data_IF_680821859374
#
_entry.id   IF_680821859374
#
_cell.length_a   1.000
_cell.length_b   1.000
_cell.length_c   1.000
_cell.angle_alpha   90.00
_cell.angle_beta   90.00
_cell.angle_gamma   90.00
#
_symmetry.space_group_name_H-M   'P 1'
#
loop_
_entity.id
_entity.type
_entity.pdbx_description
1 polymer ?
#
# COMPACT_ATOMS: atom_id res chain seq x y z
N UNK A 1 -35.65 19.57 -8.67
CA UNK A 1 -35.72 19.93 -6.97
C UNK A 1 -36.08 18.26 -6.48
N UNK A 2 -34.87 16.91 -5.86
CA UNK A 2 -35.07 16.50 -5.09
C UNK A 2 -34.13 16.15 -3.75
N UNK A 3 -34.81 16.64 -3.02
CA UNK A 3 -34.02 16.89 -1.52
C UNK A 3 -33.38 15.58 -0.92
N UNK A 4 -32.08 15.51 -0.94
CA UNK A 4 -31.70 14.04 0.04
C UNK A 4 -31.75 14.17 1.76
N UNK A 5 -32.94 13.27 2.05
CA UNK A 5 -33.04 12.91 3.33
C UNK A 5 -31.48 13.01 4.00
N UNK A 6 -31.75 13.34 5.36
CA UNK A 6 -30.21 13.38 5.98
C UNK A 6 -30.35 12.23 6.89
N UNK A 7 -29.35 11.17 7.00
CA UNK A 7 -29.57 9.79 7.54
C UNK A 7 -29.09 10.23 9.16
N UNK A 8 -30.38 9.80 9.87
CA UNK A 8 -30.20 9.97 11.39
C UNK A 8 -29.19 9.71 11.89
N UNK A 9 -28.02 9.81 12.83
CA UNK A 9 -26.81 9.27 13.86
C UNK A 9 -27.68 8.71 14.78
N UNK A 10 -27.26 7.78 15.14
CA UNK A 10 -27.40 6.87 16.50
C UNK A 10 -26.53 7.67 17.84
N UNK A 11 -27.01 7.93 19.00
CA UNK A 11 -27.00 8.55 19.79
C UNK A 11 -25.16 8.36 20.63
N UNK A 12 -24.45 9.20 20.06
CA UNK A 12 -23.15 9.39 21.07
C UNK A 12 -21.60 10.21 20.19
N UNK A 13 -21.82 11.51 20.43
CA UNK A 13 -20.68 12.45 20.35
C UNK A 13 -21.24 13.19 19.12
N UNK A 14 -21.25 14.11 18.83
CA UNK A 14 -21.68 15.08 17.28
C UNK A 14 -20.03 14.87 16.32
N UNK A 15 -20.59 13.74 15.41
CA UNK A 15 -19.82 13.37 14.45
C UNK A 15 -19.74 14.67 13.19
N UNK A 16 -19.04 14.94 12.39
CA UNK A 16 -19.10 16.04 11.33
C UNK A 16 -20.15 15.50 10.75
N UNK A 17 -20.94 15.95 10.39
CA UNK A 17 -21.86 15.69 9.11
C UNK A 17 -21.35 16.19 8.10
N UNK A 18 -20.42 15.24 7.34
CA UNK A 18 -20.57 15.89 5.88
C UNK A 18 -21.72 15.90 4.55
N UNK A 19 -21.85 17.02 4.16
CA UNK A 19 -22.45 17.28 3.22
C UNK A 19 -22.33 16.92 2.01
N UNK A 20 -20.85 18.02 2.00
CA UNK A 20 -20.36 16.93 0.82
C UNK A 20 -18.82 16.75 1.23
N UNK A 21 -18.03 15.46 1.08
CA UNK A 21 -16.52 15.29 1.38
C UNK A 21 -16.00 16.02 0.26
N UNK A 22 -15.41 16.94 0.81
CA UNK A 22 -14.49 17.57 -0.35
C UNK A 22 -13.07 17.17 -0.04
N UNK A 23 -11.85 17.10 -1.00
CA UNK A 23 -10.94 16.05 -0.73
C UNK A 23 -9.66 17.43 -0.53
N UNK A 24 -10.26 18.78 -0.12
CA UNK A 24 -9.14 19.85 0.51
C UNK A 24 -9.53 19.71 1.93
N UNK A 25 -10.89 19.13 2.46
CA UNK A 25 -10.94 18.69 3.87
C UNK A 25 -10.18 17.95 5.03
N UNK A 26 -9.35 17.19 3.93
CA UNK A 26 -8.25 15.98 4.16
C UNK A 26 -6.34 17.15 4.18
N UNK A 27 -6.53 18.57 3.81
CA UNK A 27 -4.98 18.95 3.32
C UNK A 27 -4.57 18.94 5.25
N UNK A 28 -3.58 18.89 5.13
CA UNK A 28 -2.47 19.48 6.15
C UNK A 28 -1.26 19.96 5.89
N UNK A 29 -1.02 20.68 6.53
CA UNK A 29 0.11 21.14 6.13
C UNK A 29 1.89 20.31 6.13
N UNK A 30 2.04 19.66 5.44
CA UNK A 30 3.14 18.69 5.57
C UNK A 30 4.51 19.57 4.76
N UNK A 31 5.87 19.95 5.78
CA UNK A 31 7.29 20.30 5.23
C UNK A 31 7.64 19.49 4.47
N UNK A 32 8.27 19.39 3.10
CA UNK A 32 9.00 18.02 2.34
C UNK A 32 10.01 17.53 3.02
N UNK A 33 10.72 18.37 3.79
CA UNK A 33 12.01 17.89 4.56
C UNK A 33 11.44 16.78 5.48
N UNK A 34 9.89 16.26 5.86
CA UNK A 34 9.63 15.39 6.73
C UNK A 34 9.50 14.25 5.88
N UNK A 35 9.41 14.18 4.48
CA UNK A 35 9.09 13.25 3.55
C UNK A 35 10.80 12.00 3.29
N UNK A 36 10.43 11.14 4.55
CA UNK A 36 11.21 10.41 4.18
C UNK A 36 11.94 9.81 2.97
N UNK A 37 13.41 10.32 2.79
CA UNK A 37 14.09 9.65 1.45
C UNK A 37 14.89 8.08 1.54
N UNK A 38 15.15 8.27 2.62
CA UNK A 38 16.40 6.54 3.75
C UNK A 38 15.27 6.03 4.62
N UNK A 39 15.40 4.66 4.45
CA UNK A 39 15.14 3.77 5.43
C UNK A 39 15.85 3.87 7.08
N UNK A 40 15.59 3.86 7.91
CA UNK A 40 16.18 3.51 9.03
C UNK A 40 16.66 2.24 9.29
N UNK A 41 17.94 2.45 9.56
CA UNK A 41 18.31 1.03 10.44
C UNK A 41 18.80 1.37 11.98
N UNK A 42 18.48 -0.04 12.80
CA UNK A 42 17.35 -0.82 12.22
C UNK A 42 16.04 -0.82 12.22
N UNK A 43 15.49 -1.64 11.11
CA UNK A 43 13.81 -1.37 11.03
C UNK A 43 12.88 -0.76 11.43
N UNK A 44 12.99 -1.60 12.70
CA UNK A 44 12.34 -1.23 14.31
C UNK A 44 12.52 0.17 14.92
N UNK A 45 13.57 0.74 14.68
CA UNK A 45 14.25 2.08 15.39
C UNK A 45 13.22 3.17 14.65
N UNK A 46 12.47 3.08 13.63
CA UNK A 46 11.35 4.31 13.17
C UNK A 46 10.39 4.41 14.08
N UNK A 47 10.06 5.99 14.68
CA UNK A 47 8.77 6.01 15.69
C UNK A 47 7.61 5.52 15.47
N UNK A 48 7.02 5.43 16.69
CA UNK A 48 5.55 4.78 16.34
C UNK A 48 4.61 5.70 17.46
N UNK A 49 3.38 6.38 16.45
CA UNK A 49 2.47 7.12 17.10
C UNK A 49 1.34 5.94 17.31
N UNK A 50 1.04 5.94 18.88
CA UNK A 50 -0.50 5.07 19.34
C UNK A 50 -1.37 6.06 19.40
N UNK A 51 -2.40 5.39 18.63
CA UNK A 51 -3.53 6.47 19.00
C UNK A 51 -4.91 5.74 18.88
N UNK A 52 -5.21 6.13 20.49
CA UNK A 52 -6.86 5.63 20.45
C UNK A 52 -7.82 5.74 19.37
N UNK A 53 -8.42 5.35 18.93
CA UNK A 53 -9.41 5.44 17.54
C UNK A 53 -11.17 6.03 18.42
N UNK A 54 -10.87 5.58 20.00
CA UNK A 54 -12.09 5.76 20.48
C UNK A 54 -12.14 7.56 21.55
N UNK A 55 -10.76 7.40 22.00
CA UNK A 55 -10.49 8.62 23.26
C UNK A 55 -9.90 9.56 21.67
N UNK A 56 -9.35 9.46 21.19
CA UNK A 56 -8.15 10.27 20.57
C UNK A 56 -7.13 10.58 21.18
N UNK A 57 -6.87 9.89 21.99
CA UNK A 57 -5.87 10.20 22.76
C UNK A 57 -4.38 9.79 21.94
N UNK A 58 -3.20 9.79 21.82
CA UNK A 58 -2.51 9.37 21.58
C UNK A 58 -0.81 8.90 22.19
N UNK A 59 0.19 8.29 22.18
CA UNK A 59 1.14 8.26 22.99
C UNK A 59 2.17 8.28 21.73
N UNK A 60 3.95 8.73 21.84
CA UNK A 60 4.86 8.58 20.78
C UNK A 60 5.71 7.24 21.18
N UNK A 61 6.20 7.05 20.81
CA UNK A 61 6.63 5.77 20.68
C UNK A 61 7.76 5.31 19.88
N UNK A 62 8.65 4.35 20.02
CA UNK A 62 9.53 3.40 18.92
C UNK A 62 8.62 2.37 18.42
N UNK A 63 9.06 2.08 17.19
CA UNK A 63 8.23 0.70 16.92
C UNK A 63 8.57 -0.72 17.39
N UNK A 64 9.46 -1.07 17.57
CA UNK A 64 9.58 -2.04 18.82
C UNK A 64 9.02 -1.77 20.03
N UNK A 65 8.45 -0.89 20.32
CA UNK A 65 7.48 -0.81 21.70
C UNK A 65 6.35 -1.20 21.25
N UNK A 66 5.87 -1.90 20.02
CA UNK A 66 4.73 -2.45 19.78
C UNK A 66 3.92 -3.52 20.50
N UNK A 67 5.15 -4.50 21.05
CA UNK A 67 5.11 -5.28 21.85
C UNK A 67 4.02 -5.24 22.98
N UNK A 68 4.19 -3.96 23.58
CA UNK A 68 3.68 -3.64 24.94
C UNK A 68 2.06 -3.28 24.57
N UNK A 69 1.73 -2.86 22.91
CA UNK A 69 0.50 -2.67 22.63
C UNK A 69 -0.44 -4.17 21.97
N UNK A 70 0.41 -5.42 21.45
CA UNK A 70 -0.39 -6.35 21.18
C UNK A 70 -0.73 -7.26 22.79
N UNK A 71 -1.91 -8.05 22.15
CA UNK A 71 -2.04 -9.08 23.73
C UNK A 71 -2.23 -10.62 23.09
N UNK A 72 -1.85 -11.46 23.46
CA UNK A 72 -2.07 -12.72 23.36
C UNK A 72 -3.57 -13.34 22.72
N UNK A 73 -3.38 -13.32 21.91
CA UNK A 73 -4.65 -13.83 21.08
C UNK A 73 -5.05 -13.23 19.93
N UNK A 74 -4.54 -11.61 19.28
CA UNK A 74 -4.65 -11.15 18.72
C UNK A 74 -3.89 -11.73 17.40
N UNK A 75 -4.23 -10.63 16.14
CA UNK A 75 -4.23 -11.73 14.71
C UNK A 75 -3.20 -10.46 14.02
N UNK A 76 -2.14 -10.64 13.62
CA UNK A 76 -1.41 -9.52 12.93
C UNK A 76 -1.29 -9.94 11.27
N UNK A 77 -2.41 -9.29 10.55
CA UNK A 77 -2.83 -9.60 8.56
C UNK A 77 -1.61 -9.16 7.73
N UNK A 78 -0.64 -9.60 7.65
CA UNK A 78 0.43 -8.96 6.69
C UNK A 78 0.25 -9.42 5.24
N UNK A 79 0.53 -8.46 4.52
CA UNK A 79 0.76 -8.48 2.83
C UNK A 79 2.10 -9.13 2.68
N UNK A 80 2.73 -10.27 1.83
CA UNK A 80 3.54 -10.59 1.59
C UNK A 80 3.71 -10.79 0.32
N UNK A 81 3.10 -9.46 -0.32
CA UNK A 81 3.47 -9.26 -1.88
C UNK A 81 5.03 -9.01 -2.09
N UNK A 82 5.71 -9.12 -3.14
CA UNK A 82 7.15 -8.77 -3.40
C UNK A 82 7.05 -8.34 -4.80
N UNK A 83 8.12 -6.99 -4.65
CA UNK A 83 7.76 -5.84 -5.58
C UNK A 83 8.90 -6.36 -6.08
N UNK A 84 8.64 -6.61 -7.91
CA UNK A 84 9.43 -6.37 -8.82
C UNK A 84 10.55 -5.26 -9.31
N UNK A 85 11.48 -5.88 -9.74
CA UNK A 85 12.69 -4.98 -10.37
C UNK A 85 12.00 -4.29 -11.66
N UNK A 86 11.41 -3.79 -11.40
CA UNK A 86 10.09 -3.43 -12.95
C UNK A 86 10.91 -2.61 -13.62
N UNK A 87 11.60 -1.31 -13.02
CA UNK A 87 11.95 -0.31 -14.07
C UNK A 87 12.74 -0.90 -14.90
N UNK A 88 12.72 -0.63 -16.39
CA UNK A 88 13.86 -1.06 -17.25
C UNK A 88 14.26 -0.23 -17.75
N UNK A 89 15.71 0.60 -17.79
CA UNK A 89 16.33 1.41 -18.51
C UNK A 89 17.19 0.71 -19.71
N UNK A 90 16.36 1.40 -20.55
CA UNK A 90 17.40 0.75 -22.06
C UNK A 90 17.81 1.76 -23.17
N UNK A 91 17.13 1.35 -24.25
CA UNK A 91 17.47 2.12 -25.78
C UNK A 91 16.58 1.79 -27.03
N UNK A 92 16.33 2.34 -27.56
CA UNK A 92 15.51 2.32 -29.18
C UNK A 92 16.55 1.45 -29.66
N UNK A 93 16.41 0.19 -30.59
CA UNK A 93 17.84 -0.62 -31.24
C UNK A 93 17.98 0.19 -32.39
N UNK A 94 17.07 0.71 -33.09
CA UNK A 94 17.18 1.41 -34.54
C UNK A 94 18.08 2.98 -34.31
N UNK A 95 18.02 3.51 -32.59
CA UNK A 95 18.59 4.89 -32.70
C UNK A 95 19.57 5.27 -31.49
N UNK A 96 19.87 4.27 -30.77
CA UNK A 96 20.55 4.32 -29.77
C UNK A 96 19.51 5.42 -28.04
N UNK A 97 18.12 5.90 -28.83
CA UNK A 97 17.19 6.44 -27.93
C UNK A 97 17.11 5.96 -26.54
N UNK A 98 17.90 6.57 -25.53
CA UNK A 98 17.04 5.96 -24.16
C UNK A 98 15.57 6.10 -24.04
N UNK A 99 15.50 4.70 -23.48
CA UNK A 99 13.66 4.53 -22.83
C UNK A 99 13.84 4.01 -22.02
N UNK A 100 12.69 4.31 -21.33
CA UNK A 100 12.27 3.40 -19.79
C UNK A 100 11.02 2.77 -20.02
N UNK A 101 10.64 1.48 -19.41
CA UNK A 101 9.56 0.80 -19.25
C UNK A 101 9.39 0.91 -17.88
N UNK A 102 7.97 0.96 -17.43
CA UNK A 102 8.02 0.19 -16.10
C UNK A 102 6.78 -0.74 -16.23
N UNK A 103 6.81 -1.81 -15.69
CA UNK A 103 6.59 -3.24 -15.91
C UNK A 103 4.97 -2.58 -14.80
N UNK A 104 3.83 -3.00 -15.58
CA UNK A 104 2.39 -2.99 -14.81
C UNK A 104 1.77 -4.26 -14.93
N UNK A 105 1.37 -5.14 -15.84
CA UNK A 105 0.40 -6.06 -15.97
C UNK A 105 0.88 -7.10 -16.83
N UNK A 106 0.95 -8.16 -16.41
CA UNK A 106 1.62 -9.33 -17.29
C UNK A 106 0.63 -9.57 -17.77
N UNK A 107 0.12 -9.94 -19.59
CA UNK A 107 -0.85 -10.04 -20.39
C UNK A 107 -0.69 -11.85 -20.77
N UNK A 108 -0.02 -12.80 -20.56
CA UNK A 108 0.10 -14.19 -20.91
C UNK A 108 1.57 -13.72 -22.19
N UNK A 109 1.74 -15.02 -22.53
CA UNK A 109 3.02 -15.22 -23.58
C UNK A 109 3.91 -14.33 -23.78
N UNK A 110 4.45 -13.67 -22.61
CA UNK A 110 5.98 -13.30 -22.58
C UNK A 110 5.77 -11.68 -22.74
N UNK A 111 3.86 -11.37 -23.34
CA UNK A 111 3.64 -10.00 -23.25
C UNK A 111 2.98 -9.29 -21.93
N UNK A 112 3.62 -8.06 -21.70
CA UNK A 112 3.20 -7.09 -20.86
C UNK A 112 2.51 -5.66 -20.89
N UNK A 113 1.63 -5.22 -19.96
CA UNK A 113 1.90 -3.86 -20.42
C UNK A 113 2.41 -3.16 -19.35
N UNK A 114 2.78 -1.75 -20.12
CA UNK A 114 4.06 -1.22 -19.57
C UNK A 114 3.64 0.26 -19.91
N UNK A 115 3.94 1.15 -18.83
CA UNK A 115 4.49 2.26 -18.88
C UNK A 115 5.81 2.93 -19.87
N UNK A 116 5.74 3.45 -20.43
CA UNK A 116 6.32 4.16 -21.47
C UNK A 116 7.19 5.65 -21.33
N UNK A 117 8.51 5.71 -20.98
CA UNK A 117 8.90 7.01 -20.77
C UNK A 117 10.44 7.38 -21.25
N UNK A 118 10.42 8.28 -22.56
CA UNK A 118 9.32 9.02 -23.20
C UNK A 118 8.39 8.05 -24.37
N UNK A 119 6.64 8.60 -23.93
CA UNK A 119 5.78 7.72 -25.11
C UNK A 119 6.69 7.71 -26.42
N UNK A 120 6.89 8.77 -27.03
CA UNK A 120 7.36 8.93 -28.40
C UNK A 120 8.52 8.08 -29.36
N UNK A 121 9.22 7.83 -28.04
CA UNK A 121 10.34 6.50 -28.04
C UNK A 121 9.97 5.38 -28.03
N UNK A 122 8.87 4.77 -27.97
CA UNK A 122 7.94 3.37 -28.11
C UNK A 122 6.92 3.53 -28.58
N UNK A 123 7.19 3.56 -30.16
CA UNK A 123 6.05 3.03 -31.11
C UNK A 123 5.66 2.12 -30.92
N UNK A 124 4.47 1.50 -31.81
CA UNK A 124 4.44 0.23 -32.43
C UNK A 124 5.49 -0.17 -33.56
N UNK A 125 6.09 -1.31 -33.06
CA UNK A 125 7.08 -1.50 -34.38
C UNK A 125 8.31 -1.26 -33.86
N UNK A 126 8.33 -0.70 -32.78
CA UNK A 126 9.87 -0.23 -32.33
C UNK A 126 10.43 -1.75 -31.29
N UNK A 127 11.76 -1.56 -31.50
CA UNK A 127 12.44 -2.40 -30.55
C UNK A 127 13.50 -1.95 -29.76
N UNK A 128 13.18 -2.57 -28.42
CA UNK A 128 14.06 -1.48 -27.50
C UNK A 128 14.96 -2.89 -26.58
N UNK A 129 15.79 -2.36 -26.11
CA UNK A 129 16.98 -3.61 -25.80
C UNK A 129 17.41 -2.87 -23.99
N UNK A 130 17.53 -3.78 -23.41
CA UNK A 130 18.26 -4.05 -22.01
C UNK A 130 19.41 -4.62 -21.37
N UNK A 131 19.96 -3.99 -20.42
CA UNK A 131 21.17 -4.79 -20.01
C UNK A 131 21.97 -5.14 -21.17
N UNK A 132 22.56 -4.80 -22.12
CA UNK A 132 23.44 -4.90 -22.94
C UNK A 132 22.50 -6.47 -23.89
N UNK A 133 21.47 -5.92 -24.26
CA UNK A 133 20.60 -7.61 -24.61
C UNK A 133 20.23 -8.75 -24.21
N UNK A 134 20.60 -8.81 -22.79
CA UNK A 134 19.51 -9.39 -22.35
C UNK A 134 18.54 -9.50 -21.87
N UNK A 135 17.63 -8.57 -22.31
CA UNK A 135 16.28 -8.53 -22.75
C UNK A 135 16.39 -7.54 -23.44
N UNK A 136 15.25 -7.45 -24.81
CA UNK A 136 14.60 -7.27 -25.78
C UNK A 136 13.10 -6.65 -25.50
N UNK A 137 12.28 -5.85 -26.48
CA UNK A 137 11.12 -5.83 -25.99
C UNK A 137 10.64 -5.61 -27.13
N UNK A 138 10.12 -6.00 -28.18
CA UNK A 138 8.58 -5.05 -29.08
C UNK A 138 7.80 -4.64 -28.50
N UNK A 139 7.54 -3.28 -28.93
CA UNK A 139 6.03 -2.60 -28.87
C UNK A 139 5.53 -2.99 -29.93
N UNK A 140 3.97 -3.75 -29.65
CA UNK A 140 2.93 -4.12 -30.33
C UNK A 140 2.00 -3.34 -30.67
N UNK A 141 1.19 -2.07 -29.52
CA UNK A 141 0.28 -1.28 -29.96
C UNK A 141 0.19 -0.32 -28.50
N UNK A 142 -0.17 0.62 -28.56
CA UNK A 142 -0.72 1.91 -27.45
C UNK A 142 -2.14 1.02 -27.19
N UNK A 143 -1.56 1.30 -25.94
CA UNK A 143 -3.09 0.56 -25.36
C UNK A 143 -4.14 2.27 -24.57
N UNK A 144 -5.19 2.09 -24.14
CA UNK A 144 -5.88 3.42 -23.69
C UNK A 144 -5.31 3.77 -22.56
N UNK A 145 -5.33 5.21 -22.54
CA UNK A 145 -4.65 6.05 -21.03
C UNK A 145 -3.00 5.95 -21.61
N UNK A 146 -2.45 5.36 -22.86
CA UNK A 146 -1.27 5.73 -23.19
C UNK A 146 -0.20 4.43 -22.88
N UNK A 147 -0.43 3.58 -22.36
CA UNK A 147 0.20 2.47 -21.88
C UNK A 147 0.98 1.85 -23.12
N UNK A 148 1.75 0.82 -22.77
CA UNK A 148 2.31 0.11 -23.94
C UNK A 148 1.97 -1.50 -23.99
N UNK A 149 1.18 -2.03 -24.83
CA UNK A 149 1.58 -3.57 -25.02
C UNK A 149 2.94 -3.62 -25.56
N UNK A 150 3.40 -4.93 -25.00
CA UNK A 150 4.91 -5.13 -25.18
C UNK A 150 5.06 -6.49 -25.28
N UNK A 151 5.96 -7.17 -25.95
CA UNK A 151 6.16 -8.65 -26.13
C UNK A 151 7.62 -8.57 -25.47
N UNK A 152 8.38 -9.13 -24.90
CA UNK A 152 9.61 -9.43 -24.03
C UNK A 152 10.23 -10.73 -24.64
N UNK A 153 11.57 -11.09 -25.21
CA UNK A 153 12.32 -12.13 -25.78
C UNK A 153 13.39 -11.71 -24.63
N UNK A 154 13.94 -12.85 -24.42
CA UNK A 154 15.18 -13.47 -23.45
C UNK A 154 15.50 -14.74 -23.62
N UNK A 155 16.61 -14.96 -23.14
CA UNK A 155 17.35 -15.98 -22.50
C UNK A 155 16.48 -16.71 -20.80
N UNK A 156 16.47 -18.55 -20.84
CA UNK A 156 16.17 -18.34 -19.72
C UNK A 156 14.96 -18.32 -18.75
N UNK A 157 15.15 -17.69 -17.78
CA UNK A 157 14.40 -17.63 -16.25
C UNK A 157 13.87 -15.62 -16.64
N UNK A 158 12.38 -15.22 -16.80
CA UNK A 158 12.35 -13.46 -16.97
C UNK A 158 12.50 -12.99 -15.93
N UNK A 159 12.14 -13.35 -14.20
CA UNK A 159 11.94 -12.97 -13.34
C UNK A 159 13.64 -12.67 -12.85
N UNK A 160 14.86 -13.78 -13.01
CA UNK A 160 15.34 -14.09 -13.02
C UNK A 160 16.87 -12.63 -13.92
N UNK A 161 16.03 -12.56 -15.39
CA UNK A 161 16.86 -11.16 -16.14
C UNK A 161 16.64 -9.95 -15.63
N UNK A 162 15.30 -10.00 -14.77
CA UNK A 162 14.87 -8.86 -14.22
C UNK A 162 15.64 -8.35 -12.89
N UNK A 163 15.71 -9.47 -11.93
CA UNK A 163 16.74 -9.10 -10.94
C UNK A 163 18.23 -8.74 -11.63
N UNK A 164 18.56 -8.89 -12.46
CA UNK A 164 20.17 -8.82 -12.75
C UNK A 164 19.63 -7.14 -13.66
N UNK A 165 18.86 -6.58 -14.30
CA UNK A 165 19.04 -5.50 -14.78
C UNK A 165 17.99 -4.24 -14.68
N UNK A 166 16.85 -5.00 -13.71
CA UNK A 166 15.93 -4.10 -13.57
C UNK A 166 15.99 -3.36 -12.15
N UNK A 167 15.29 -2.11 -12.07
CA UNK A 167 15.89 -1.13 -10.54
C UNK A 167 14.42 -1.16 -10.26
N UNK A 168 14.23 -1.30 -8.65
CA UNK A 168 13.04 -0.72 -7.44
C UNK A 168 12.55 0.32 -8.34
N UNK A 169 11.06 0.30 -8.64
CA UNK A 169 9.99 0.93 -8.82
C UNK A 169 10.01 1.90 -7.24
N UNK A 170 10.62 2.28 -7.24
CA UNK A 170 10.31 3.81 -5.99
C UNK A 170 9.64 4.54 -6.28
N UNK A 171 8.94 5.10 -5.36
CA UNK A 171 7.48 6.43 -5.37
C UNK A 171 8.25 7.52 -5.95
N UNK A 172 7.50 8.16 -6.59
CA UNK A 172 8.15 9.42 -7.63
C UNK A 172 8.27 10.54 -6.29
N UNK A 173 8.22 10.97 -5.20
CA UNK A 173 8.73 11.51 -4.20
C UNK A 173 10.23 11.22 -3.39
N UNK A 174 10.19 10.04 -3.54
CA UNK A 174 12.10 9.34 -3.04
C UNK A 174 12.49 9.42 -4.70
N UNK A 175 13.89 10.33 -4.40
CA UNK A 175 14.57 10.82 -5.41
C UNK A 175 16.03 10.31 -4.77
N UNK A 176 16.03 10.13 -3.89
CA UNK A 176 17.50 8.91 -3.58
C UNK A 176 17.54 7.57 -4.15
N UNK A 177 18.82 7.04 -4.47
CA UNK A 177 18.78 6.25 -4.75
C UNK A 177 19.18 4.42 -3.82
N UNK A 178 18.51 3.95 -3.52
CA UNK A 178 18.15 2.79 -2.61
C UNK A 178 19.67 1.73 -3.10
N UNK A 179 20.61 2.18 -1.86
CA UNK A 179 21.73 1.00 -2.03
C UNK A 179 21.39 -0.45 -2.01
N UNK A 180 20.45 -0.57 -1.39
CA UNK A 180 19.87 -2.08 -0.84
C UNK A 180 18.58 -2.47 -1.25
N UNK A 181 18.11 -3.02 -2.56
CA UNK A 181 16.99 -3.31 -2.72
C UNK A 181 15.85 -3.96 -2.13
N UNK A 182 16.65 -4.79 -1.28
CA UNK A 182 15.74 -5.38 0.06
C UNK A 182 15.08 -4.41 0.83
N UNK A 183 15.96 -3.16 1.07
CA UNK A 183 15.24 -2.19 2.05
C UNK A 183 13.61 -1.64 1.32
N UNK A 184 13.72 -2.30 0.45
CA UNK A 184 12.01 -1.92 0.04
C UNK A 184 11.60 -3.42 0.22
N UNK A 185 11.81 -4.40 0.53
CA UNK A 185 10.84 -5.31 0.96
C UNK A 185 10.54 -5.39 2.06
N UNK A 186 9.44 -6.33 2.90
CA UNK A 186 9.21 -6.52 3.79
C UNK A 186 10.37 -8.03 4.08
N UNK A 187 10.50 -8.40 5.31
CA UNK A 187 11.40 -9.22 5.55
C UNK A 187 10.38 -10.99 5.34
N UNK A 188 9.22 -11.03 5.06
CA UNK A 188 8.39 -11.86 4.88
C UNK A 188 7.82 -11.96 3.35
N UNK A 189 8.06 -10.77 2.45
CA UNK A 189 7.38 -11.05 1.50
C UNK A 189 8.41 -12.49 0.63
N UNK A 190 7.01 -12.70 -0.17
CA UNK A 190 7.07 -13.76 -1.12
C UNK A 190 6.64 -13.75 -2.28
N UNK A 191 5.61 -13.01 -2.41
CA UNK A 191 4.45 -13.24 -4.02
C UNK A 191 4.81 -12.63 -4.45
N UNK A 192 5.95 -12.52 -5.86
CA UNK A 192 6.22 -11.71 -6.59
C UNK A 192 4.94 -11.08 -7.88
N UNK A 193 5.14 -9.93 -8.02
CA UNK A 193 4.04 -9.06 -8.57
C UNK A 193 3.42 -7.91 -8.34
N UNK A 194 4.23 -7.19 -7.38
CA UNK A 194 3.90 -6.25 -6.90
C UNK A 194 4.89 -4.70 -7.43
N UNK A 195 3.86 -3.70 -7.89
CA UNK A 195 4.88 -2.25 -8.02
C UNK A 195 5.29 -1.45 -6.99
N UNK A 196 4.80 -1.76 -6.11
CA UNK A 196 4.98 -1.26 -4.92
C UNK A 196 5.04 -2.48 -3.54
N UNK A 197 6.26 -1.58 -2.57
CA UNK A 197 6.06 -2.46 -1.41
C UNK A 197 4.92 -2.06 -0.12
N UNK A 198 4.74 -2.86 0.51
CA UNK A 198 3.85 -2.62 1.61
C UNK A 198 3.90 -1.87 2.55
N UNK A 199 4.08 -1.13 2.61
CA UNK A 199 5.62 0.07 3.55
C UNK A 199 5.65 0.13 4.98
N UNK A 200 4.09 -0.14 5.07
CA UNK A 200 4.19 -0.34 7.06
C UNK A 200 4.24 -1.75 7.05
N UNK A 201 4.92 -2.52 6.49
CA UNK A 201 5.18 -3.90 6.59
C UNK A 201 7.39 -3.34 6.80
N UNK A 202 7.43 -2.83 6.53
CA UNK A 202 9.02 -2.34 6.43
C UNK A 202 9.78 -2.46 7.39
N UNK A 203 8.50 -1.93 8.67
CA UNK A 203 9.17 -1.74 10.11
C UNK A 203 9.55 -2.87 10.39
N UNK A 204 9.10 -4.12 10.47
CA UNK A 204 9.40 -5.40 10.99
C UNK A 204 10.77 -6.24 10.69
N UNK A 205 11.42 -6.22 12.12
CA UNK A 205 12.55 -7.04 11.23
C UNK A 205 12.15 -8.60 11.53
N UNK A 206 12.96 -9.40 11.29
CA UNK A 206 12.68 -10.92 11.92
C UNK A 206 12.03 -11.36 13.16
N UNK A 207 13.39 -10.79 14.04
CA UNK A 207 13.41 -10.80 15.46
C UNK A 207 11.93 -10.62 15.93
N UNK A 208 12.23 -8.80 15.48
CA UNK A 208 10.50 -8.53 16.45
C UNK A 208 9.27 -9.65 15.82
N UNK A 209 9.01 -9.55 14.98
CA UNK A 209 8.22 -10.68 14.47
C UNK A 209 7.99 -12.22 15.51
N UNK A 210 9.48 -12.61 15.58
CA UNK A 210 9.19 -13.93 16.42
C UNK A 210 8.68 -13.74 17.97
N UNK A 211 9.27 -12.10 18.30
CA UNK A 211 8.91 -11.86 19.85
C UNK A 211 7.55 -11.65 20.24
N UNK A 212 6.74 -10.93 18.47
CA UNK A 212 4.95 -11.16 18.47
C UNK A 212 4.67 -12.32 18.60
N UNK A 213 5.39 -13.43 17.86
CA UNK A 213 4.39 -14.95 17.96
C UNK A 213 4.93 -15.10 19.37
N UNK A 214 5.95 -15.37 19.78
CA UNK A 214 6.39 -15.89 21.32
C UNK A 214 5.48 -15.77 22.33
N UNK A 215 4.71 -13.87 22.07
CA UNK A 215 3.33 -13.32 23.43
C UNK A 215 2.18 -14.05 22.82
N UNK A 216 1.92 -14.98 22.08
CA UNK A 216 0.55 -16.10 21.40
C UNK A 216 -0.02 -14.55 20.78
N UNK A 217 0.54 -13.93 19.84
CA UNK A 217 -0.19 -13.18 18.31
C UNK A 217 -0.12 -14.10 17.41
N UNK A 218 -1.33 -14.35 16.49
CA UNK A 218 -0.98 -15.18 15.75
C UNK A 218 -0.71 -13.96 14.23
N UNK A 219 0.13 -15.01 13.27
CA UNK A 219 0.38 -13.87 12.20
C UNK A 219 -0.24 -14.49 10.32
N UNK A 220 -1.22 -14.00 9.98
CA UNK A 220 -1.80 -14.36 8.99
C UNK A 220 -1.11 -13.25 7.88
N UNK A 221 -1.59 -14.35 6.16
CA UNK A 221 -0.41 -13.42 5.48
C UNK A 221 -1.60 -13.34 4.12
N UNK A 222 -2.26 -12.23 3.70
CA UNK A 222 -2.93 -12.09 2.38
C UNK A 222 -1.42 -11.24 1.51
N UNK A 223 -2.21 -11.75 0.55
CA UNK A 223 -1.50 -10.95 -0.96
C UNK A 223 -2.20 -9.72 -2.12
N UNK A 224 -2.05 -8.46 -1.86
CA UNK A 224 -2.43 -8.15 -2.75
C UNK A 224 -1.04 -7.00 -3.80
N UNK A 225 -1.22 -7.11 -4.88
CA UNK A 225 -0.49 -6.77 -5.72
C UNK A 225 -0.64 -5.28 -5.58
N UNK A 226 0.06 -4.47 -5.33
CA UNK A 226 0.00 -2.87 -5.25
C UNK A 226 0.43 -2.46 -6.34
N UNK A 227 -0.88 -1.69 -7.11
CA UNK A 227 -0.55 -1.08 -8.85
C UNK A 227 0.03 0.37 -8.63
N UNK A 228 0.69 0.70 -9.69
CA UNK A 228 1.16 2.49 -9.59
C UNK A 228 0.37 3.50 -9.70
N UNK A 229 -1.22 3.14 -9.40
CA UNK A 229 -2.07 3.85 -9.20
C UNK A 229 -2.22 4.51 -8.05
N UNK A 230 -1.56 3.84 -6.56
CA UNK A 230 -2.08 3.86 -5.57
C UNK A 230 -1.16 5.51 -5.29
N UNK A 231 0.35 5.63 -6.39
CA UNK A 231 0.99 7.16 -6.35
C UNK A 231 0.02 7.77 -6.65
N UNK A 232 -1.19 7.84 -7.65
CA UNK A 232 -1.98 9.00 -8.11
C UNK A 232 -2.49 9.65 -7.24
N UNK A 233 -2.07 11.55 -7.24
CA UNK A 233 -3.67 12.16 -6.69
C UNK A 233 -4.56 11.97 -6.77
N UNK A 234 -5.54 12.03 -5.92
CA UNK A 234 -7.03 12.48 -5.84
C UNK A 234 -7.17 13.36 -6.81
N UNK A 235 -7.68 13.32 -8.00
CA UNK A 235 -7.88 15.00 -9.02
C UNK A 235 -9.37 15.56 -8.38
N UNK A 236 -10.28 14.73 -8.13
CA UNK A 236 -11.83 15.02 -8.37
C UNK A 236 -11.89 16.04 -6.79
N UNK A 237 -12.63 17.33 -6.66
CA UNK A 237 -12.98 17.74 -5.68
C UNK A 237 -13.88 17.20 -4.52
N UNK A 238 -14.82 16.39 -5.10
CA UNK A 238 -16.03 15.73 -4.16
C UNK A 238 -15.36 14.41 -4.20
N UNK A 239 -14.65 13.35 -2.93
CA UNK A 239 -14.09 12.76 -2.59
C UNK A 239 -14.67 10.84 -3.72
N UNK A 240 -16.21 11.55 -2.89
CA UNK A 240 -17.20 10.14 -3.78
C UNK A 240 -17.23 10.16 -5.63
N UNK A 241 -16.98 10.77 -6.09
CA UNK A 241 -16.72 10.85 -7.54
C UNK A 241 -15.22 10.28 -7.99
N UNK A 242 -14.36 10.21 -6.90
CA UNK A 242 -13.04 9.59 -7.20
C UNK A 242 -13.43 7.83 -7.21
N UNK A 243 -12.77 7.81 -8.32
CA UNK A 243 -12.86 5.80 -8.89
C UNK A 243 -11.05 5.13 -8.42
N UNK A 244 -11.20 4.21 -7.16
CA UNK A 244 -10.05 3.87 -6.93
C UNK A 244 -9.58 2.38 -8.32
N UNK A 245 -8.13 2.33 -8.18
CA UNK A 245 -7.68 1.34 -9.01
C UNK A 245 -8.13 0.26 -8.58
N UNK A 246 -8.26 -0.80 -9.70
CA UNK A 246 -8.61 -2.37 -9.58
C UNK A 246 -7.36 -2.97 -8.75
N UNK A 247 -6.95 -3.66 -7.98
CA UNK A 247 -5.79 -4.44 -7.24
C UNK A 247 -6.31 -5.67 -7.19
N UNK A 248 -5.79 -6.88 -7.94
CA UNK A 248 -5.66 -8.12 -7.45
C UNK A 248 -5.49 -8.73 -5.80
N UNK A 249 -6.07 -9.44 -5.23
CA UNK A 249 -6.24 -9.75 -3.91
C UNK A 249 -6.02 -11.37 -3.92
N UNK A 250 -5.45 -11.93 -3.08
CA UNK A 250 -5.55 -13.12 -2.35
C UNK A 250 -5.79 -13.56 -0.98
N UNK A 251 -6.50 -14.26 -0.26
CA UNK A 251 -6.47 -14.61 0.81
C UNK A 251 -6.69 -16.49 0.77
N UNK A 252 -5.45 -16.77 1.60
CA UNK A 252 -5.11 -18.40 1.88
C UNK A 252 -6.60 -19.23 2.96
N UNK A 253 -6.73 -20.12 2.54
CA UNK A 253 -7.85 -20.82 3.88
C UNK A 253 -7.08 -20.49 5.02
N UNK A 254 -5.84 -20.64 5.39
CA UNK A 254 -5.07 -20.92 6.46
C UNK A 254 -5.04 -19.76 7.04
N UNK A 255 -4.74 -17.99 6.37
CA UNK A 255 -5.22 -17.07 6.69
C UNK A 255 -6.40 -16.89 7.02
N UNK A 256 -7.55 -17.58 6.32
CA UNK A 256 -9.12 -17.02 7.00
C UNK A 256 -9.33 -17.86 8.19
N UNK A 257 -8.54 -18.84 8.43
CA UNK A 257 -8.68 -19.86 9.60
C UNK A 257 -7.84 -18.99 10.79
N UNK A 258 -6.79 -18.28 10.70
CA UNK A 258 -6.33 -17.78 11.71
C UNK A 258 -7.13 -16.94 12.23
N UNK A 259 -7.79 -15.92 11.46
CA UNK A 259 -9.00 -14.58 11.26
C UNK A 259 -9.90 -14.87 12.37
N UNK A 260 -10.45 -16.03 11.70
CA UNK A 260 -11.79 -17.13 12.23
C UNK A 260 -11.31 -17.11 13.77
N UNK A 261 -10.23 -18.28 14.32
CA UNK A 261 -10.16 -18.42 15.26
C UNK A 261 -9.60 -16.88 16.12
N UNK A 262 -9.19 -16.02 15.90
CA UNK A 262 -8.83 -14.23 16.47
C UNK A 262 -10.26 -13.98 16.86
N UNK A 263 -11.13 -13.76 16.03
CA UNK A 263 -12.38 -13.29 15.97
C UNK A 263 -13.32 -13.86 17.13
N UNK A 264 -13.04 -15.15 16.93
CA UNK A 264 -14.06 -16.63 18.18
C UNK A 264 -13.90 -16.42 19.37
N UNK A 265 -12.54 -16.02 19.81
CA UNK A 265 -11.66 -16.40 20.82
C UNK A 265 -11.81 -14.51 21.24
N UNK A 266 -12.53 -14.03 20.54
CA UNK A 266 -12.41 -12.49 21.29
C UNK A 266 -11.07 -11.67 20.88
N UNK A 267 -9.97 -11.72 20.50
CA UNK A 267 -9.16 -11.33 19.42
C UNK A 267 -9.28 -10.02 18.70
N UNK A 268 -8.01 -9.66 18.59
CA UNK A 268 -8.27 -8.33 17.64
C UNK A 268 -7.79 -9.23 16.17
N UNK A 269 -8.29 -8.20 15.57
CA UNK A 269 -7.38 -8.56 14.21
C UNK A 269 -7.01 -7.28 13.67
N UNK A 270 -5.70 -6.90 13.29
CA UNK A 270 -4.34 -5.81 13.24
C UNK A 270 -4.05 -5.77 12.10
N UNK A 271 -4.63 -5.35 10.90
CA UNK A 271 -3.86 -4.91 9.68
C UNK A 271 -2.78 -4.18 9.60
N UNK A 272 -1.67 -5.13 9.00
CA UNK A 272 -0.21 -4.20 8.79
C UNK A 272 -0.45 -3.71 7.38
N UNK A 273 -0.36 -2.01 7.13
CA UNK A 273 -0.60 -1.71 6.31
C UNK A 273 -2.07 -2.02 5.54
N UNK A 274 -2.58 -0.33 4.94
CA UNK A 274 -3.95 -0.12 4.31
C UNK A 274 -4.26 -1.13 3.04
N UNK A 275 -2.84 -1.81 2.76
CA UNK A 275 -3.06 -3.24 1.51
C UNK A 275 -4.14 -4.33 2.25
N UNK A 276 -3.52 -4.68 3.55
CA UNK A 276 -3.96 -5.19 4.38
C UNK A 276 -5.41 -5.34 5.00
N UNK A 277 -5.43 -4.02 5.16
CA UNK A 277 -6.93 -3.33 5.56
C UNK A 277 -7.75 -3.46 4.44
N UNK A 278 -7.35 -3.20 2.98
CA UNK A 278 -8.48 -2.84 1.75
C UNK A 278 -8.80 -4.82 1.83
N UNK A 279 -7.92 -5.80 1.63
CA UNK A 279 -7.87 -6.94 1.37
C UNK A 279 -9.29 -7.17 1.94
N UNK A 280 -8.92 -6.93 3.55
CA UNK A 280 -9.61 -7.80 4.58
C UNK A 280 -10.73 -7.23 4.39
N UNK A 281 -11.30 -6.28 4.60
CA UNK A 281 -12.84 -5.25 4.12
C UNK A 281 -13.36 -5.35 2.43
N UNK A 282 -12.14 -5.89 1.63
CA UNK A 282 -13.24 -6.02 0.31
C UNK A 282 -13.39 -7.99 0.58
N UNK A 283 -12.84 -8.57 1.25
CA UNK A 283 -13.37 -10.04 1.37
C UNK A 283 -14.24 -10.08 2.24
N UNK A 284 -14.47 -9.00 3.23
CA UNK A 284 -15.87 -8.91 4.06
C UNK A 284 -15.93 -10.14 5.25
N UNK A 285 -17.56 -10.63 5.69
CA UNK A 285 -17.78 -11.46 6.44
C UNK A 285 -19.15 -12.28 5.37
N UNK A 286 -19.02 -12.94 5.29
CA UNK A 286 -19.54 -14.67 5.18
C UNK A 286 -20.48 -14.91 6.17
N UNK A 287 -21.67 -14.94 6.99
CA UNK A 287 -21.82 -15.92 7.22
C UNK A 287 -21.43 -15.51 9.14
N UNK A 288 -20.99 -14.43 9.17
CA UNK A 288 -20.26 -14.08 10.08
C UNK A 288 -18.34 -14.60 10.47
N UNK A 289 -18.01 -14.89 9.76
CA UNK A 289 -16.69 -15.53 9.03
C UNK A 289 -16.09 -14.99 8.08
N UNK A 290 -14.52 -14.62 7.71
CA UNK A 290 -14.33 -14.66 6.23
C UNK A 290 -13.65 -15.54 5.55
N UNK A 291 -14.00 -15.53 4.35
CA UNK A 291 -13.84 -16.49 3.78
C UNK A 291 -12.44 -17.08 2.88
N UNK A 292 -12.01 -17.71 2.47
CA UNK A 292 -10.58 -17.67 1.45
C UNK A 292 -11.39 -17.56 -0.20
N UNK A 293 -10.21 -16.95 -0.62
CA UNK A 293 -10.54 -16.57 -2.14
C UNK A 293 -9.86 -15.91 -2.92
N UNK A 294 -9.81 -15.41 -4.00
CA UNK A 294 -9.09 -14.28 -4.88
C UNK A 294 -10.17 -13.30 -5.36
N UNK A 295 -9.64 -11.91 -5.30
CA UNK A 295 -10.56 -11.21 -6.70
C UNK A 295 -10.16 -10.19 -6.99
N UNK A 296 -10.58 -9.45 -7.24
CA UNK A 296 -10.34 -7.63 -7.37
C UNK A 296 -10.89 -6.91 -6.71
N UNK A 297 -10.07 -5.94 -6.06
CA UNK A 297 -10.56 -4.51 -5.32
C UNK A 297 -10.38 -3.31 -5.75
N UNK A 298 -11.58 -2.37 -5.98
CA UNK A 298 -11.36 -1.48 -5.89
C UNK A 298 -12.13 -0.74 -4.84
N UNK A 299 -12.12 -0.93 -3.16
CA UNK A 299 -12.70 -0.37 -2.20
C UNK A 299 -12.18 1.02 -2.16
N UNK A 300 -12.77 1.69 -1.81
CA UNK A 300 -12.90 2.98 -1.26
C UNK A 300 -13.41 3.52 -0.13
N UNK A 301 -12.41 3.17 0.74
CA UNK A 301 -12.38 3.16 2.52
C UNK A 301 -12.29 5.22 3.13
N UNK A 302 -13.45 5.54 3.44
CA UNK A 302 -13.21 6.68 3.49
C UNK A 302 -14.39 7.49 4.83
N UNK A 303 -14.64 8.39 5.41
CA UNK A 303 -15.45 8.65 6.74
C UNK A 303 -16.80 8.34 6.10
N UNK A 304 -17.38 7.95 7.46
CA UNK A 304 -19.09 6.54 7.06
C UNK A 304 -18.50 5.50 6.96
N UNK A 305 -17.50 4.45 6.59
CA UNK A 305 -17.37 3.46 6.68
C UNK A 305 -17.35 2.90 7.56
N UNK A 306 -18.13 1.44 7.50
CA UNK A 306 -17.97 0.28 8.79
C UNK A 306 -17.23 -0.56 8.50
N UNK A 307 -16.13 -0.67 9.37
CA UNK A 307 -15.51 -1.55 9.13
C UNK A 307 -16.13 -3.29 9.79
N UNK A 308 -15.57 -4.33 9.16
CA UNK A 308 -16.15 -5.54 9.48
C UNK A 308 -15.76 -6.50 9.86
N UNK A 309 -14.25 -6.36 9.31
CA UNK A 309 -12.83 -7.66 10.35
C UNK A 309 -11.64 -6.75 10.90
N UNK A 310 -11.65 -5.67 10.55
CA UNK A 310 -10.50 -5.12 11.44
C UNK A 310 -10.81 -4.52 12.30
N UNK A 311 -10.24 -4.63 13.17
CA UNK A 311 -10.23 -4.25 14.97
C UNK A 311 -9.00 -3.16 15.22
N UNK A 312 -7.94 -2.92 14.19
CA UNK A 312 -7.11 -2.35 14.45
C UNK A 312 -5.70 -1.77 13.20
N UNK A 313 -5.29 -1.14 13.18
CA UNK A 313 -4.16 -0.59 11.78
C UNK A 313 -3.04 -0.24 12.03
N UNK A 314 -1.95 -0.74 11.91
CA UNK A 314 -0.49 -0.07 11.99
C UNK A 314 -0.52 0.46 10.26
N UNK A 315 0.14 1.42 10.35
CA UNK A 315 0.36 2.39 8.73
C UNK A 315 1.61 3.37 9.02
N UNK A 316 1.80 3.48 8.09
CA UNK A 316 2.88 4.87 7.56
C UNK A 316 1.94 5.63 7.45
N UNK A 317 2.35 7.54 8.22
CA UNK A 317 2.01 8.48 7.52
C UNK A 317 1.67 9.04 5.82
N UNK A 318 0.84 9.44 5.72
CA UNK A 318 -0.10 9.35 4.29
C UNK A 318 0.13 10.73 3.88
N UNK A 319 0.03 11.43 2.82
CA UNK A 319 0.31 12.18 1.98
C UNK A 319 -1.30 12.87 2.41
N UNK A 320 -1.60 15.05 2.53
CA UNK A 320 -2.30 15.15 2.56
C UNK A 320 -3.15 15.05 1.31
N UNK A 321 -4.57 15.47 1.81
CA UNK A 321 -5.39 14.61 0.50
C UNK A 321 -5.48 13.59 -0.49
N UNK A 322 -4.82 12.48 0.32
CA UNK A 322 -4.67 11.26 -0.18
C UNK A 322 -5.62 10.17 -0.23
N UNK A 323 -6.42 9.29 -0.84
CA UNK A 323 -7.06 8.21 -0.19
C UNK A 323 -6.95 7.72 0.38
N UNK A 324 -5.37 7.12 1.23
CA UNK A 324 -4.81 6.80 2.31
C UNK A 324 -5.14 7.24 3.94
N UNK A 325 -4.82 8.77 3.83
CA UNK A 325 -5.37 9.50 4.73
C UNK A 325 -7.06 9.54 4.95
N UNK A 326 -7.59 9.44 4.22
CA UNK A 326 -9.27 9.28 4.28
C UNK A 326 -9.52 7.75 5.10
N UNK A 327 -8.95 6.81 4.68
CA UNK A 327 -8.88 5.61 5.04
C UNK A 327 -8.59 5.86 7.14
N UNK A 328 -7.40 6.13 6.83
CA UNK A 328 -7.31 6.55 8.80
C UNK A 328 -8.17 7.16 9.19
N UNK A 329 -8.87 8.25 8.53
CA UNK A 329 -10.25 9.00 9.10
C UNK A 329 -11.27 8.33 9.16
N UNK A 330 -11.19 7.40 8.29
CA UNK A 330 -12.40 6.47 8.39
C UNK A 330 -12.27 5.86 9.38
N UNK A 331 -10.93 5.12 10.43
CA UNK A 331 -11.17 4.36 11.17
C UNK A 331 -10.87 4.86 12.51
N UNK A 332 -10.43 5.87 12.53
CA UNK A 332 -9.57 6.30 13.71
C UNK A 332 -11.05 7.99 13.88
N UNK A 333 -11.46 8.37 13.09
CA UNK A 333 -12.23 9.63 12.71
C UNK A 333 -11.47 10.93 12.47
N UNK A 334 -12.38 11.92 11.79
CA UNK A 334 -11.50 12.60 11.21
C UNK A 334 -10.65 13.65 12.03
N UNK A 335 -11.80 14.35 13.41
CA UNK A 335 -10.85 15.03 14.21
C UNK A 335 -9.48 14.43 14.70
N UNK A 336 -9.69 12.76 15.29
CA UNK A 336 -8.47 12.10 16.20
C UNK A 336 -7.87 12.30 15.06
N UNK A 337 -7.64 12.05 13.49
CA UNK A 337 -6.71 11.67 12.84
C UNK A 337 -6.11 12.97 12.54
N UNK A 338 -6.71 14.24 12.35
CA UNK A 338 -6.31 15.38 11.83
C UNK A 338 -5.67 15.97 12.63
N UNK A 339 -5.84 15.69 14.08
CA UNK A 339 -4.92 16.23 15.46
C UNK A 339 -3.47 15.47 15.42
N UNK A 340 -3.69 14.31 15.55
CA UNK A 340 -2.51 13.08 15.38
C UNK A 340 -1.68 13.73 14.14
N UNK A 341 -1.94 13.75 13.34
CA UNK A 341 -1.25 14.49 11.88
C UNK A 341 -0.49 15.61 12.18
N UNK A 342 -1.24 16.32 12.42
CA UNK A 342 -0.40 17.91 13.02
C UNK A 342 0.67 17.44 13.92
N UNK A 343 0.07 16.86 15.52
CA UNK A 343 1.18 16.32 16.21
C UNK A 343 2.74 15.82 15.68
N UNK A 344 2.51 15.20 14.50
CA UNK A 344 3.09 14.33 13.84
C UNK A 344 4.76 15.43 13.54
N UNK A 345 3.58 16.64 12.07
CA UNK A 345 4.23 17.41 11.88
C UNK A 345 5.28 18.14 12.68
N UNK A 346 4.83 18.90 14.14
CA UNK A 346 5.19 19.28 15.08
C UNK A 346 6.23 18.79 15.58
N UNK A 347 6.25 17.11 15.81
CA UNK A 347 6.98 16.49 16.42
C UNK A 347 8.08 15.67 15.65
N UNK A 348 8.13 16.41 14.31
CA UNK A 348 8.94 16.09 13.45
C UNK A 348 9.25 14.50 13.14
N UNK A 349 7.90 14.08 12.94
CA UNK A 349 7.89 12.06 12.21
C UNK A 349 8.11 12.61 10.79
N UNK A 350 8.96 11.30 10.67
CA UNK A 350 8.98 10.99 8.93
C UNK A 350 7.99 10.27 8.42
N UNK A 351 7.82 11.28 7.33
CA UNK A 351 6.78 10.75 6.65
C UNK A 351 6.69 9.98 5.40
N UNK A 352 5.62 9.32 4.81
CA UNK A 352 5.82 8.12 3.67
C UNK A 352 6.24 7.05 3.76
N UNK A 353 6.74 6.03 2.88
CA UNK A 353 7.46 5.18 2.57
C UNK A 353 8.41 4.34 3.36
N UNK A 354 9.14 5.40 3.46
CA UNK A 354 10.26 4.94 4.22
C UNK A 354 10.13 6.01 5.84
N UNK A 355 9.02 6.15 6.09
CA UNK A 355 8.53 7.58 7.22
C UNK A 355 8.51 6.35 8.65
N UNK A 356 7.77 7.19 9.40
CA UNK A 356 7.78 6.52 11.02
C UNK A 356 5.86 6.24 10.79
N UNK A 357 5.60 5.14 11.56
CA UNK A 357 4.43 4.34 12.07
C UNK A 357 3.65 5.30 12.77
N UNK A 358 2.66 4.24 12.28
CA UNK A 358 0.65 5.24 13.21
C UNK A 358 0.56 3.26 13.58
N UNK A 359 -0.24 3.24 15.01
CA UNK A 359 -0.89 2.14 14.90
C UNK A 359 -2.08 2.41 15.95
N UNK A 360 -3.44 2.50 15.14
CA UNK A 360 -4.57 2.34 15.49
C UNK A 360 -5.22 1.93 16.05
N UNK A 361 -5.66 2.00 17.79
CA UNK A 361 -6.40 0.91 18.44
C UNK A 361 -7.59 1.00 19.12
#
# INVERSE_FOLDING_TARGET
RGLCQPITPGHGKKDRVFYAMLRQEFYYDLPEELIAQKPLEPRDASRLLVLDKQTGAWQDRHFRDILTFLRPGDCLVLNDSRVLPARLLGQRAATGAHVELLLLTPRGDDCWEVLAGPGRRAKPGDELTFGEGLLTARVLEVLEGGNRLVKFSYEGNFYAVLDTIGQMPLPPYIHEKLRDKERYQTVYSRELGSAAAPTAGLHFTPELLEQVRAMGVETAFVTLHVGLGTFRPVKEDEITDHKMHSEHYELSEEAAAAINRTRQRGGRVIAVGTTSCRTLESVGLTDGAVKPGEGWTDIFIYPGYRFQVLDGLITNFHLPESTLIMLVCALAGYDHTMAAYRHAVEEKYRFFSFGDAMLIV
#
